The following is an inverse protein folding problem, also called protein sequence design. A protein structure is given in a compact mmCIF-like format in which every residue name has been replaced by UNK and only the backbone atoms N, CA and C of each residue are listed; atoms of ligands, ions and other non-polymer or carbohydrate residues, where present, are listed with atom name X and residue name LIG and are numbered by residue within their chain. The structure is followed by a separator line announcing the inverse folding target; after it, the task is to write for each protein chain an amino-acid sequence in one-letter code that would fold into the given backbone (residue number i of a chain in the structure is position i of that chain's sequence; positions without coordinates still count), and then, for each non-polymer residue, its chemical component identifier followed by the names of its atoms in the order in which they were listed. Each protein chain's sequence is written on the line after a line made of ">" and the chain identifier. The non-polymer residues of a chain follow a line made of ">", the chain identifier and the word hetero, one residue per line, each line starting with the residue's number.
data_IF_130688752069
#
_entry.id   IF_130688752069
#
_cell.length_a   1.000
_cell.length_b   1.000
_cell.length_c   1.000
_cell.angle_alpha   90.00
_cell.angle_beta   90.00
_cell.angle_gamma   90.00
#
_symmetry.space_group_name_H-M   'P 1'
#
loop_
_entity.id
_entity.type
_entity.pdbx_description
1 polymer ?
#
# COMPACT_ATOMS: atom_id res chain seq x y z
N UNK A 1 -15.52 13.54 -9.57
CA UNK A 1 -15.80 13.25 -7.84
C UNK A 1 -14.71 12.08 -7.47
N UNK A 2 -13.95 12.43 -6.29
CA UNK A 2 -13.04 11.53 -5.72
C UNK A 2 -13.69 10.01 -5.91
N UNK A 3 -14.99 9.75 -5.76
CA UNK A 3 -15.48 8.20 -5.36
C UNK A 3 -15.36 7.63 -7.10
N UNK A 4 -15.78 8.45 -8.19
CA UNK A 4 -15.93 8.32 -9.35
C UNK A 4 -14.40 7.44 -9.56
N UNK A 5 -13.41 8.89 -9.27
CA UNK A 5 -11.87 8.07 -9.30
C UNK A 5 -11.16 7.53 -8.85
N UNK A 6 -11.61 7.25 -7.87
CA UNK A 6 -11.36 5.77 -7.48
C UNK A 6 -11.83 4.33 -7.44
N UNK A 7 -13.10 4.37 -7.98
CA UNK A 7 -13.86 3.42 -8.57
C UNK A 7 -13.37 2.94 -10.25
N UNK A 8 -13.32 4.17 -11.18
CA UNK A 8 -12.63 3.86 -12.51
C UNK A 8 -11.07 3.11 -12.31
N UNK A 9 -10.62 3.76 -11.29
CA UNK A 9 -8.77 3.11 -11.42
C UNK A 9 -8.64 1.77 -10.36
N UNK A 10 -9.91 1.61 -10.03
CA UNK A 10 -9.24 -0.36 -9.56
C UNK A 10 -9.34 0.14 -7.95
N UNK A 11 -9.25 1.77 -7.49
CA UNK A 11 -8.73 1.48 -6.08
C UNK A 11 -9.78 0.81 -5.12
N UNK A 12 -11.09 1.54 -5.11
CA UNK A 12 -11.86 1.20 -4.68
C UNK A 12 -12.32 -0.57 -4.09
N UNK A 13 -11.51 -1.21 -5.25
CA UNK A 13 -11.90 -2.80 -5.56
C UNK A 13 -10.43 -3.50 -5.39
N UNK A 14 -9.65 -2.81 -5.24
CA UNK A 14 -7.91 -2.93 -3.87
C UNK A 14 -8.59 -3.01 -2.42
N UNK A 15 -9.03 -1.70 -2.14
CA UNK A 15 -9.19 -1.48 -0.61
C UNK A 15 -9.87 -2.13 0.05
N UNK A 16 -10.84 -2.79 -0.77
CA UNK A 16 -11.95 -3.92 -0.52
C UNK A 16 -11.67 -5.35 -0.27
N UNK A 17 -12.73 -6.05 -0.19
CA UNK A 17 -12.75 -7.63 -0.38
C UNK A 17 -13.09 -7.67 -2.26
N UNK A 18 -13.24 -8.96 -2.00
CA UNK A 18 -13.26 -9.36 -3.66
C UNK A 18 -15.07 -9.34 -3.89
N UNK A 19 -15.61 -9.31 -2.72
CA UNK A 19 -16.93 -9.47 -2.36
C UNK A 19 -17.72 -7.84 -2.40
N UNK A 20 -16.67 -7.34 -1.86
CA UNK A 20 -17.42 -6.22 -1.16
C UNK A 20 -16.31 -4.26 -1.48
N UNK A 21 -16.19 -4.27 -2.39
CA UNK A 21 -15.46 -2.42 -3.06
C UNK A 21 -15.63 -1.97 -2.51
N UNK A 22 -14.52 -1.39 -1.54
CA UNK A 22 -14.25 -0.12 -0.56
C UNK A 22 -13.96 0.98 -0.76
N UNK A 23 -14.72 2.70 -1.03
CA UNK A 23 -14.14 3.49 -0.72
C UNK A 23 -13.00 4.10 0.48
N UNK A 24 -11.94 4.53 0.31
CA UNK A 24 -10.92 5.06 0.93
C UNK A 24 -11.98 6.50 1.52
N UNK A 25 -12.05 6.85 2.97
CA UNK A 25 -13.08 7.90 3.59
C UNK A 25 -12.06 9.41 3.11
N UNK A 26 -10.42 9.78 3.36
CA UNK A 26 -10.48 11.01 2.88
C UNK A 26 -10.34 10.53 1.27
N UNK A 27 -11.16 11.94 0.41
CA UNK A 27 -11.07 12.21 -0.89
C UNK A 27 -9.38 12.37 -1.44
N UNK A 28 -8.28 11.23 -1.57
CA UNK A 28 -7.25 11.69 -1.89
C UNK A 28 -7.15 11.57 -3.61
N UNK A 29 -7.96 11.73 -4.25
CA UNK A 29 -7.92 11.57 -5.79
C UNK A 29 -8.04 13.40 -5.74
N UNK A 30 -9.35 13.50 -5.05
CA UNK A 30 -9.49 15.31 -5.38
C UNK A 30 -8.40 16.33 -4.98
N UNK A 31 -7.81 15.84 -4.09
CA UNK A 31 -6.39 16.60 -3.38
C UNK A 31 -5.47 16.11 -4.25
N UNK A 32 -4.80 15.42 -4.10
CA UNK A 32 -4.01 14.75 -5.29
C UNK A 32 -3.93 15.19 -7.19
N UNK A 33 -5.45 15.63 -7.44
CA UNK A 33 -5.35 16.55 -8.60
C UNK A 33 -5.25 18.27 -8.50
N UNK A 34 -5.60 18.53 -7.50
CA UNK A 34 -5.49 19.80 -6.85
C UNK A 34 -4.29 20.10 -6.70
N UNK A 35 -3.29 18.99 -6.05
CA UNK A 35 -1.96 19.03 -5.58
C UNK A 35 -0.83 19.05 -7.46
N UNK A 36 -1.59 18.28 -7.74
CA UNK A 36 -0.86 18.07 -9.55
C UNK A 36 -1.28 19.57 -10.41
N UNK A 37 -2.39 20.08 -9.83
CA UNK A 37 -2.58 21.20 -11.16
C UNK A 37 -1.98 21.92 -10.59
N UNK A 38 -2.00 22.69 -9.31
CA UNK A 38 -1.02 23.69 -8.76
C UNK A 38 0.41 23.48 -9.09
N UNK A 39 1.10 22.34 -9.26
CA UNK A 39 2.49 21.89 -9.47
C UNK A 39 2.53 22.04 -10.82
N UNK A 40 2.02 22.29 -11.85
CA UNK A 40 1.73 22.30 -13.20
C UNK A 40 1.90 23.75 -13.42
N UNK A 41 0.78 24.40 -12.60
CA UNK A 41 0.69 25.75 -12.51
C UNK A 41 1.81 26.20 -12.43
N UNK A 42 2.05 26.18 -11.76
CA UNK A 42 3.80 26.56 -11.16
C UNK A 42 4.67 26.55 -12.33
N UNK A 43 4.68 25.44 -12.74
CA UNK A 43 5.73 25.36 -14.11
C UNK A 43 5.15 25.89 -15.25
N UNK A 44 3.77 26.41 -15.33
CA UNK A 44 3.75 26.89 -16.49
C UNK A 44 3.69 28.46 -16.54
N UNK A 45 4.00 29.14 -15.09
CA UNK A 45 4.23 30.37 -14.36
C UNK A 45 5.77 30.49 -14.53
N UNK A 46 6.52 29.51 -14.06
CA UNK A 46 8.19 29.37 -14.03
C UNK A 46 8.22 29.40 -16.62
N UNK A 47 7.23 28.89 -16.88
CA UNK A 47 7.95 28.81 -18.27
C UNK A 47 7.50 30.44 -18.68
N UNK A 48 6.30 30.93 -18.40
CA UNK A 48 6.01 32.39 -18.69
C UNK A 48 6.76 33.27 -18.44
N UNK A 49 7.90 32.99 -17.17
CA UNK A 49 8.88 33.93 -17.08
C UNK A 49 10.02 34.02 -18.34
N UNK A 50 10.28 33.20 -18.78
CA UNK A 50 10.68 32.90 -19.68
C UNK A 50 10.73 33.35 -20.93
N UNK A 51 9.55 32.80 -21.58
CA UNK A 51 9.07 32.94 -22.96
C UNK A 51 7.76 34.45 -23.00
N UNK A 52 7.49 35.11 -21.94
CA UNK A 52 6.40 35.76 -22.12
C UNK A 52 5.14 35.52 -22.55
N UNK A 53 4.94 34.12 -22.13
CA UNK A 53 3.54 33.31 -23.07
C UNK A 53 3.16 32.47 -21.67
N UNK A 54 1.69 32.57 -21.57
CA UNK A 54 1.25 31.93 -20.68
C UNK A 54 0.77 30.70 -21.60
N UNK A 55 0.00 29.47 -20.73
CA UNK A 55 -0.55 28.46 -21.38
C UNK A 55 -1.57 27.61 -20.24
N UNK A 56 -2.26 27.00 -20.84
CA UNK A 56 -3.52 26.34 -20.33
C UNK A 56 -2.77 24.83 -19.71
N UNK A 57 -3.66 24.86 -18.05
CA UNK A 57 -2.90 23.77 -17.23
C UNK A 57 -4.03 22.85 -16.98
N UNK A 58 -4.35 21.44 -17.56
CA UNK A 58 -5.18 20.69 -16.82
C UNK A 58 -4.99 19.79 -16.02
N UNK A 59 -5.99 19.56 -15.03
CA UNK A 59 -6.09 18.65 -14.34
C UNK A 59 -6.99 17.13 -14.56
N UNK A 60 -6.68 15.83 -14.29
CA UNK A 60 -7.71 14.93 -14.64
C UNK A 60 -8.06 14.28 -13.44
N UNK A 61 -8.91 14.17 -12.47
CA UNK A 61 -9.42 13.05 -11.32
C UNK A 61 -8.56 11.36 -11.76
N UNK A 62 -9.03 11.16 -13.28
CA UNK A 62 -8.86 9.60 -13.45
C UNK A 62 -7.28 9.83 -14.00
N UNK A 63 -6.39 10.38 -14.55
CA UNK A 63 -5.31 10.24 -14.72
C UNK A 63 -4.72 10.82 -13.43
N UNK A 64 -5.18 11.38 -12.25
CA UNK A 64 -4.50 11.76 -11.21
C UNK A 64 -4.88 9.94 -10.27
N UNK A 65 -5.68 9.60 -9.98
CA UNK A 65 -6.06 8.09 -9.89
C UNK A 65 -5.67 7.28 -10.22
N UNK A 66 -5.44 7.13 -11.74
CA UNK A 66 -4.53 5.94 -12.45
C UNK A 66 -3.01 6.23 -12.13
N UNK A 67 -2.58 7.21 -11.51
CA UNK A 67 -1.04 7.61 -11.49
C UNK A 67 -0.92 7.11 -9.88
N UNK A 68 -2.04 6.94 -9.17
CA UNK A 68 -2.05 6.24 -7.56
C UNK A 68 -1.49 5.29 -7.65
N UNK A 69 -2.51 4.29 -8.70
CA UNK A 69 -2.55 3.04 -9.07
C UNK A 69 -1.66 2.57 -9.94
N UNK A 70 -0.38 3.19 -10.44
CA UNK A 70 0.18 2.92 -11.58
C UNK A 70 0.92 1.20 -11.28
N UNK A 71 1.59 1.08 -9.77
CA UNK A 71 2.46 -0.47 -9.63
C UNK A 71 1.22 -1.59 -10.17
N UNK A 72 0.29 -1.54 -9.66
CA UNK A 72 -1.24 -2.82 -9.87
C UNK A 72 -1.38 -2.30 -11.43
N UNK A 73 -1.40 -0.78 -12.01
CA UNK A 73 -1.76 -0.94 -12.99
C UNK A 73 -0.42 -1.41 -14.32
N UNK A 74 0.14 -1.18 -13.94
CA UNK A 74 1.75 -1.92 -14.71
C UNK A 74 1.76 -3.26 -14.74
N UNK A 75 1.85 -3.50 -13.54
CA UNK A 75 1.73 -5.41 -13.22
C UNK A 75 0.15 -5.83 -13.81
N UNK A 76 -0.53 -5.47 -14.58
CA UNK A 76 -1.96 -6.20 -15.06
C UNK A 76 -1.38 -5.91 -16.67
N UNK A 77 -0.96 -4.70 -16.43
CA UNK A 77 -1.01 -4.61 -18.53
C UNK A 77 0.37 -5.74 -18.84
N UNK A 78 1.73 -5.42 -18.04
CA UNK A 78 2.61 -5.59 -18.53
C UNK A 78 2.78 -7.15 -18.28
N UNK A 79 2.79 -7.79 -17.27
CA UNK A 79 2.84 -9.38 -16.77
C UNK A 79 1.28 -10.15 -16.87
N UNK A 80 0.17 -9.31 -16.41
CA UNK A 80 -0.88 -10.23 -16.51
C UNK A 80 -1.63 -10.36 -15.39
N UNK A 81 -0.57 -9.61 -14.22
CA UNK A 81 -1.33 -10.49 -12.86
C UNK A 81 -2.68 -10.01 -12.18
N UNK A 82 -3.36 -10.81 -12.16
CA UNK A 82 -4.15 -10.18 -11.26
C UNK A 82 -4.63 -9.91 -9.85
N UNK A 83 -4.60 -9.04 -9.37
CA UNK A 83 -4.18 -8.57 -7.88
C UNK A 83 -5.71 -8.71 -7.38
N UNK A 84 -5.83 -9.21 -6.26
CA UNK A 84 -7.43 -9.97 -5.60
C UNK A 84 -7.29 -8.70 -4.64
N UNK A 85 -8.47 -8.18 -4.15
CA UNK A 85 -8.28 -7.22 -3.40
C UNK A 85 -8.54 -7.94 -1.60
N UNK A 86 -7.04 -7.36 -0.87
CA UNK A 86 -6.75 -8.04 0.51
C UNK A 86 -6.76 -7.51 1.87
N UNK A 87 -7.94 -6.02 1.52
CA UNK A 87 -8.29 -5.04 2.66
C UNK A 87 -6.80 -4.91 3.26
N UNK A 88 -6.56 -4.62 4.42
CA UNK A 88 -4.71 -3.99 4.86
C UNK A 88 -4.06 -4.68 4.06
N UNK A 89 -4.05 -6.09 3.71
CA UNK A 89 -2.78 -6.94 3.88
C UNK A 89 -2.10 -6.44 2.44
N UNK A 90 -0.93 -6.34 2.31
CA UNK A 90 0.13 -6.23 1.29
C UNK A 90 0.18 -7.03 0.36
N UNK A 91 0.64 -7.25 -0.82
CA UNK A 91 0.58 -8.39 -1.94
C UNK A 91 1.55 -7.88 -2.15
N UNK A 92 3.05 -6.92 -2.52
CA UNK A 92 3.95 -6.98 -2.21
C UNK A 92 5.27 -7.07 -1.87
N UNK A 93 4.82 -7.47 -0.28
CA UNK A 93 5.98 -7.29 0.96
C UNK A 93 4.63 -8.31 2.28
N UNK A 94 5.37 -8.93 2.86
CA UNK A 94 4.61 -9.23 4.31
C UNK A 94 6.18 -9.46 5.52
N UNK A 95 5.51 -9.50 6.78
CA UNK A 95 4.67 -9.16 7.16
C UNK A 95 4.10 -7.36 6.75
N UNK A 96 2.85 -7.19 6.37
CA UNK A 96 2.19 -5.77 6.03
C UNK A 96 0.86 -5.80 6.16
N UNK A 97 0.09 -5.96 7.15
CA UNK A 97 -1.48 -5.66 7.65
C UNK A 97 -1.60 -4.66 8.76
N UNK A 98 -2.97 -4.88 9.29
CA UNK A 98 -3.52 -4.29 10.28
C UNK A 98 -3.44 -6.04 11.43
N UNK A 99 -3.38 -5.83 12.44
CA UNK A 99 -3.31 -6.75 13.40
C UNK A 99 -4.09 -6.37 15.01
N UNK A 100 -5.23 -7.09 15.32
CA UNK A 100 -5.81 -6.78 16.26
C UNK A 100 -4.96 -7.44 17.41
N UNK A 101 -4.64 -6.69 18.54
CA UNK A 101 -4.87 -6.65 20.13
C UNK A 101 -5.04 -6.74 21.12
N UNK A 102 -5.15 -7.23 22.43
CA UNK A 102 -5.98 -7.03 23.21
C UNK A 102 -6.80 -6.23 24.01
N UNK A 103 -6.26 -5.03 23.34
CA UNK A 103 -6.41 -3.14 23.71
C UNK A 103 -6.87 -2.46 22.43
N UNK A 104 -6.59 -2.92 21.52
CA UNK A 104 -6.81 -1.96 19.96
C UNK A 104 -6.37 -2.69 18.65
N UNK A 105 -5.23 -1.81 17.94
CA UNK A 105 -5.12 -2.45 16.85
C UNK A 105 -3.64 -1.91 16.03
N UNK A 106 -3.06 -2.51 15.79
CA UNK A 106 -2.01 -2.21 15.00
C UNK A 106 -1.55 -2.00 13.77
N UNK A 107 -0.72 -1.65 13.21
CA UNK A 107 -0.23 -1.92 11.74
C UNK A 107 1.03 -2.01 12.14
N UNK A 108 1.67 -3.16 11.05
CA UNK A 108 2.92 -3.87 10.99
C UNK A 108 3.29 -3.62 9.69
N UNK A 109 4.18 -3.14 9.35
CA UNK A 109 4.86 -3.40 7.42
C UNK A 109 6.32 -3.45 8.10
N UNK A 110 6.67 -4.46 7.18
CA UNK A 110 7.95 -5.03 6.77
C UNK A 110 8.51 -5.34 6.02
N UNK A 111 9.68 -4.34 4.44
CA UNK A 111 10.04 -4.42 3.72
C UNK A 111 11.45 -4.73 4.08
N UNK A 112 12.06 -5.61 2.97
CA UNK A 112 13.43 -6.22 2.35
C UNK A 112 13.80 -7.04 3.39
N UNK A 113 14.83 -8.09 3.20
CA UNK A 113 15.11 -8.93 3.53
C UNK A 113 15.66 -9.02 5.42
N UNK A 114 16.48 -7.78 5.44
CA UNK A 114 16.88 -7.81 7.02
C UNK A 114 15.75 -7.25 8.00
N UNK A 115 14.65 -6.41 7.82
CA UNK A 115 13.61 -6.83 8.17
C UNK A 115 12.92 -7.63 8.39
N UNK A 116 12.39 -8.72 7.51
CA UNK A 116 12.29 -9.48 7.56
C UNK A 116 12.55 -10.76 8.32
N UNK A 117 13.99 -10.78 8.48
CA UNK A 117 15.17 -11.79 9.27
C UNK A 117 14.48 -11.49 10.61
N UNK A 118 14.96 -10.17 11.38
CA UNK A 118 14.62 -9.65 12.22
C UNK A 118 13.07 -10.04 12.84
N UNK A 119 12.62 -9.87 12.16
CA UNK A 119 11.22 -10.23 12.53
C UNK A 119 10.67 -11.44 12.27
N UNK A 120 11.36 -13.04 11.75
CA UNK A 120 11.56 -14.29 11.74
C UNK A 120 11.81 -14.46 13.10
N UNK A 121 13.28 -14.20 13.30
CA UNK A 121 13.95 -14.04 14.35
C UNK A 121 12.86 -14.02 15.75
N UNK A 122 12.48 -12.51 15.49
CA UNK A 122 11.43 -12.94 16.79
C UNK A 122 10.25 -13.46 17.20
N UNK A 123 9.83 -13.78 15.94
CA UNK A 123 8.76 -14.94 15.59
C UNK A 123 8.85 -16.50 15.81
N UNK A 124 10.05 -16.42 16.20
CA UNK A 124 10.84 -17.86 16.18
C UNK A 124 10.55 -18.81 14.96
N UNK A 125 10.95 -17.96 14.09
CA UNK A 125 10.21 -18.67 12.44
C UNK A 125 11.27 -18.72 12.02
N UNK A 126 12.96 -18.81 11.97
CA UNK A 126 14.05 -19.10 11.21
C UNK A 126 13.73 -20.10 10.41
N UNK A 127 13.62 -20.93 9.80
CA UNK A 127 13.07 -21.81 9.36
C UNK A 127 12.66 -20.87 8.25
N UNK A 128 11.75 -20.19 8.09
CA UNK A 128 10.95 -19.46 7.12
C UNK A 128 12.34 -18.58 5.97
N UNK A 129 13.31 -18.23 6.70
CA UNK A 129 14.10 -17.56 5.89
C UNK A 129 15.01 -18.23 4.90
N UNK A 130 14.93 -20.04 5.04
CA UNK A 130 15.12 -21.32 4.00
C UNK A 130 13.97 -21.24 2.99
N UNK A 131 12.66 -21.01 3.52
CA UNK A 131 11.64 -21.32 2.48
C UNK A 131 11.28 -20.52 1.26
N UNK A 132 11.56 -20.89 -0.13
CA UNK A 132 11.69 -20.58 -1.42
C UNK A 132 9.96 -19.56 -1.53
N UNK A 133 9.02 -19.79 -0.38
CA UNK A 133 7.98 -18.86 -0.39
C UNK A 133 7.97 -17.44 0.48
N UNK A 134 9.18 -17.28 0.85
CA UNK A 134 9.54 -16.24 1.28
C UNK A 134 10.86 -15.63 1.10
N UNK A 135 11.89 -16.23 0.10
CA UNK A 135 13.33 -15.85 -1.11
C UNK A 135 13.04 -14.02 -0.95
N UNK A 136 11.93 -13.66 -1.48
CA UNK A 136 12.12 -11.75 -1.68
C UNK A 136 10.66 -11.17 -1.23
N UNK A 137 10.70 -10.29 -1.38
CA UNK A 137 9.22 -9.42 -0.76
C UNK A 137 8.13 -9.62 -1.66
N UNK A 138 8.21 -9.84 -2.84
CA UNK A 138 7.30 -10.20 -3.82
C UNK A 138 6.63 -11.57 -3.68
N UNK A 139 7.40 -12.56 -3.50
CA UNK A 139 7.10 -14.01 -2.75
C UNK A 139 6.47 -14.01 -1.26
N UNK A 140 6.98 -13.23 -0.68
CA UNK A 140 6.60 -12.70 0.93
C UNK A 140 4.79 -12.38 0.99
N UNK A 141 4.65 -11.39 -0.22
CA UNK A 141 3.51 -10.13 -0.22
C UNK A 141 2.53 -11.47 -0.95
N UNK A 142 3.11 -12.24 -1.94
CA UNK A 142 1.95 -13.79 -2.55
C UNK A 142 1.52 -14.76 -1.69
N UNK A 143 2.63 -14.93 -0.46
CA UNK A 143 2.28 -15.96 0.17
C UNK A 143 2.15 -15.42 1.62
N UNK A 144 1.67 -13.80 1.72
CA UNK A 144 1.03 -12.92 3.19
C UNK A 144 0.43 -13.22 4.08
N UNK A 145 -0.65 -14.25 3.50
CA UNK A 145 -1.40 -14.65 4.33
C UNK A 145 -1.02 -15.68 5.88
N UNK A 146 -0.16 -16.86 5.03
CA UNK A 146 0.52 -17.31 6.05
C UNK A 146 1.35 -16.49 7.66
N UNK A 147 2.12 -15.50 6.35
CA UNK A 147 2.95 -14.50 7.54
C UNK A 147 1.92 -13.82 8.64
N UNK A 148 0.79 -12.90 7.57
CA UNK A 148 -0.18 -12.51 8.47
C UNK A 148 -0.83 -13.36 9.66
N UNK A 149 -1.53 -14.37 9.29
CA UNK A 149 -1.60 -15.63 10.14
C UNK A 149 -1.11 -16.07 11.73
N UNK A 150 0.30 -16.01 11.17
CA UNK A 150 1.27 -16.14 12.59
C UNK A 150 1.43 -14.84 13.55
N UNK A 151 1.49 -13.48 12.54
CA UNK A 151 1.27 -12.60 13.17
C UNK A 151 0.44 -12.04 13.94
N UNK A 152 -1.09 -12.47 13.53
CA UNK A 152 -2.16 -11.97 14.23
C UNK A 152 -2.33 -12.69 14.92
N UNK A 153 -1.86 -14.11 15.73
CA UNK A 153 -1.77 -14.82 16.70
C UNK A 153 -1.05 -14.54 17.79
N UNK A 154 -0.07 -13.81 17.49
CA UNK A 154 1.20 -13.33 17.92
C UNK A 154 1.08 -11.84 18.91
N UNK A 155 0.18 -11.05 18.25
CA UNK A 155 -0.51 -9.65 18.36
C UNK A 155 -1.74 -10.20 19.50
N UNK A 156 -2.91 -10.74 19.05
CA UNK A 156 -4.15 -11.21 19.75
C UNK A 156 -3.71 -11.55 21.44
N UNK A 157 -2.39 -12.03 21.36
CA UNK A 157 -2.34 -12.30 23.25
C UNK A 157 -1.14 -11.41 23.65
N UNK A 158 -1.43 -10.21 22.96
CA UNK A 158 -0.91 -8.91 23.31
C UNK A 158 -1.48 -7.64 23.59
N UNK A 159 -0.84 -6.38 24.50
CA UNK A 159 -1.69 -5.28 24.11
C UNK A 159 -0.91 -4.01 22.98
N UNK A 160 -1.26 -3.11 22.05
CA UNK A 160 -0.91 -2.59 21.52
C UNK A 160 0.40 -2.12 21.74
N UNK A 161 0.67 -1.45 23.55
CA UNK A 161 2.10 -1.08 23.51
C UNK A 161 3.08 -2.28 23.60
N UNK A 162 2.85 -3.72 24.35
CA UNK A 162 3.59 -4.80 24.44
C UNK A 162 4.31 -5.12 23.08
N UNK A 163 3.34 -4.80 22.14
CA UNK A 163 3.55 -4.98 20.48
C UNK A 163 4.48 -4.41 19.71
N UNK A 164 4.16 -2.80 19.90
CA UNK A 164 5.08 -1.70 19.24
C UNK A 164 6.61 -1.40 20.15
N UNK A 165 6.38 -1.94 21.31
CA UNK A 165 7.98 -2.03 22.43
C UNK A 165 9.30 -3.19 21.50
N UNK A 166 8.61 -4.68 21.65
CA UNK A 166 8.87 -5.67 20.74
C UNK A 166 9.26 -5.60 19.56
N UNK A 167 8.34 -4.63 18.78
CA UNK A 167 9.06 -4.57 16.75
C UNK A 167 9.88 -3.40 17.15
N UNK A 168 9.85 -2.53 17.76
CA UNK A 168 11.24 -1.53 17.61
C UNK A 168 12.40 -1.71 18.60
N UNK A 169 12.53 -3.11 18.83
CA UNK A 169 13.66 -3.96 19.43
C UNK A 169 14.32 -4.60 18.12
N UNK A 170 14.10 -4.86 17.07
CA UNK A 170 13.78 -5.63 16.16
C UNK A 170 14.00 -4.65 14.77
#
# INVERSE_FOLDING_TARGET
>A
FDGLGQAMSGAMYMSGTPEQPTKAYPPFIDFGTASLAAFGTMVALYERQQTGKGQMVEGSLFNTALTMMNGTAIEQSAIQRDRVASLNRSQTSAPADTFKTRDGWVLVQSVGGPLFKRWADLMGEDHWLHDPRFKDDISRGDHGEVISERLARWCAERTSKEVLEAMEAV
#
